data_IF_723315191796
#
_entry.id   IF_723315191796
#
_cell.length_a   1.000
_cell.length_b   1.000
_cell.length_c   1.000
_cell.angle_alpha   90.00
_cell.angle_beta   90.00
_cell.angle_gamma   90.00
#
_symmetry.space_group_name_H-M   'P 1'
#
loop_
_entity.id
_entity.type
_entity.pdbx_description
1 polymer ?
#
# COMPACT_ATOMS: atom_id res chain seq x y z
N UNK A 1 8.97 -14.41 3.99
CA UNK A 1 8.10 -13.34 3.95
C UNK A 1 6.92 -13.59 2.96
N UNK A 2 5.55 -13.95 2.70
CA UNK A 2 4.68 -14.26 1.88
C UNK A 2 4.84 -13.14 0.99
N UNK A 3 4.73 -13.37 -0.64
CA UNK A 3 4.42 -12.64 -1.48
C UNK A 3 4.09 -11.17 -1.26
N UNK A 4 2.64 -11.23 -0.01
CA UNK A 4 2.10 -10.30 -0.16
C UNK A 4 2.78 -9.23 0.85
N UNK A 5 3.21 -10.06 2.06
CA UNK A 5 3.96 -9.20 2.81
C UNK A 5 4.90 -8.59 2.67
N UNK A 6 5.89 -8.86 1.24
CA UNK A 6 7.06 -8.42 0.77
C UNK A 6 6.70 -7.01 0.31
N UNK A 7 5.31 -6.70 -0.35
CA UNK A 7 5.31 -5.21 -0.65
C UNK A 7 5.19 -4.10 0.27
N UNK A 8 4.74 -4.38 1.45
CA UNK A 8 5.19 -3.30 2.62
C UNK A 8 6.42 -3.24 3.22
N UNK A 9 7.07 -4.51 3.45
CA UNK A 9 8.67 -4.61 3.62
C UNK A 9 10.01 -3.35 2.76
N UNK A 10 9.59 -3.77 1.08
CA UNK A 10 10.10 -3.41 0.29
C UNK A 10 10.27 -1.82 0.09
N UNK A 11 9.16 -0.77 0.27
CA UNK A 11 8.96 0.34 0.07
C UNK A 11 10.45 0.91 0.99
N UNK A 12 11.73 0.52 1.01
CA UNK A 12 12.97 0.93 1.29
C UNK A 12 13.66 1.75 0.50
N UNK A 13 13.34 3.32 0.41
CA UNK A 13 14.43 4.20 -0.04
C UNK A 13 15.92 3.80 0.41
N UNK A 14 16.17 3.53 1.25
CA UNK A 14 17.42 3.10 1.51
C UNK A 14 18.41 2.50 0.83
N UNK A 15 17.93 1.63 0.09
CA UNK A 15 18.72 0.51 -0.75
C UNK A 15 18.90 1.50 -2.03
N UNK A 16 18.14 2.24 -2.71
CA UNK A 16 18.21 3.02 -3.34
C UNK A 16 19.38 4.33 -3.51
N UNK A 17 18.95 4.91 -2.34
CA UNK A 17 20.53 6.02 -1.63
C UNK A 17 21.57 5.43 -1.52
N UNK A 18 21.73 3.85 -1.17
CA UNK A 18 22.71 3.26 -0.87
C UNK A 18 23.50 3.41 -2.82
N UNK A 19 22.67 2.55 -3.49
CA UNK A 19 23.45 2.53 -4.91
C UNK A 19 23.67 3.76 -5.78
N UNK A 20 22.55 4.92 -5.31
CA UNK A 20 23.09 5.87 -6.02
C UNK A 20 24.11 6.90 -4.70
N UNK A 21 24.39 6.43 -4.27
CA UNK A 21 25.26 7.02 -3.15
C UNK A 21 26.67 6.13 -3.78
N UNK A 22 27.04 4.60 -4.08
CA UNK A 22 28.10 4.18 -4.46
C UNK A 22 28.76 4.40 -6.15
N UNK A 23 27.55 4.96 -6.82
CA UNK A 23 27.45 5.42 -8.54
C UNK A 23 28.27 6.52 -8.36
N UNK A 24 27.83 7.52 -7.41
CA UNK A 24 28.32 9.18 -7.61
C UNK A 24 29.45 8.36 -6.91
N UNK A 25 29.95 8.16 -5.88
CA UNK A 25 31.46 8.07 -5.56
C UNK A 25 32.68 7.44 -6.60
N UNK A 26 32.53 6.38 -7.39
CA UNK A 26 32.54 5.42 -8.20
C UNK A 26 33.31 7.20 -9.69
N UNK A 27 32.00 7.75 -10.06
CA UNK A 27 32.14 8.66 -10.55
C UNK A 27 33.07 9.73 -10.37
N UNK A 28 32.65 10.52 -8.99
CA UNK A 28 34.11 11.50 -8.06
C UNK A 28 35.50 10.83 -8.39
N UNK A 29 35.54 9.25 -8.10
CA UNK A 29 37.01 8.63 -8.03
C UNK A 29 37.65 8.46 -9.70
N UNK A 30 36.96 8.60 -10.36
CA UNK A 30 37.42 8.64 -11.75
C UNK A 30 37.59 9.86 -12.02
N UNK A 31 36.63 10.82 -11.94
CA UNK A 31 36.93 12.29 -12.31
C UNK A 31 38.55 12.90 -11.29
N UNK A 32 38.66 12.22 -9.80
CA UNK A 32 39.56 12.32 -8.99
C UNK A 32 41.05 12.23 -9.93
N UNK A 33 41.07 11.03 -9.58
CA UNK A 33 42.07 9.82 -10.90
C UNK A 33 42.43 10.54 -11.72
N UNK A 34 41.80 10.92 -13.00
CA UNK A 34 41.90 11.78 -14.29
C UNK A 34 42.69 12.89 -14.06
N UNK A 35 42.12 14.20 -13.35
CA UNK A 35 42.35 15.28 -12.67
C UNK A 35 43.76 15.34 -12.03
N UNK A 36 44.09 14.49 -11.18
CA UNK A 36 45.42 14.34 -10.71
C UNK A 36 46.38 14.17 -11.69
N UNK A 37 45.92 12.87 -12.38
CA UNK A 37 46.76 12.59 -13.72
C UNK A 37 47.79 13.52 -14.70
N UNK A 38 46.56 14.07 -14.98
CA UNK A 38 46.70 15.67 -15.67
C UNK A 38 47.60 16.88 -14.83
N UNK A 39 48.17 16.46 -14.00
CA UNK A 39 49.04 17.68 -13.01
C UNK A 39 47.97 19.22 -12.81
N UNK A 40 46.83 18.97 -13.31
CA UNK A 40 45.84 20.89 -13.42
C UNK A 40 46.19 21.31 -12.02
N UNK A 41 46.75 20.71 -10.78
CA UNK A 41 46.40 21.06 -9.49
C UNK A 41 48.09 21.04 -9.15
N UNK A 42 47.94 21.91 -8.64
CA UNK A 42 49.28 22.83 -7.11
C UNK A 42 49.06 22.48 -6.31
N UNK A 43 49.82 22.73 -5.10
CA UNK A 43 50.42 21.84 -3.99
C UNK A 43 48.38 22.14 -3.32
N UNK A 44 48.04 23.25 -3.14
CA UNK A 44 47.06 23.60 -2.53
C UNK A 44 46.11 22.80 -3.16
N UNK A 45 45.81 22.83 -4.38
CA UNK A 45 44.48 21.84 -5.21
C UNK A 45 44.50 20.61 -4.62
N UNK A 46 45.61 19.45 -4.87
CA UNK A 46 46.15 18.00 -3.92
C UNK A 46 45.66 18.30 -2.77
N UNK A 47 46.03 19.02 -1.91
CA UNK A 47 45.22 18.93 -0.55
C UNK A 47 43.74 18.77 -0.34
N UNK A 48 43.15 19.80 -1.23
CA UNK A 48 41.88 20.10 -0.84
C UNK A 48 41.00 18.93 -1.66
N UNK A 49 41.70 18.12 -2.57
CA UNK A 49 41.11 16.87 -3.16
C UNK A 49 41.25 15.75 -2.32
N UNK A 50 42.69 15.43 -1.73
CA UNK A 50 42.72 14.95 -0.60
C UNK A 50 41.57 14.47 0.13
N UNK A 51 41.19 15.88 0.94
CA UNK A 51 40.25 16.25 1.69
C UNK A 51 39.17 16.10 1.47
N UNK A 52 38.86 16.34 0.03
CA UNK A 52 37.16 15.67 -0.39
C UNK A 52 37.39 14.43 -0.35
N UNK A 53 38.10 13.68 -0.73
CA UNK A 53 38.49 12.27 -0.75
C UNK A 53 38.17 12.08 0.62
N UNK A 54 38.70 11.64 1.77
CA UNK A 54 38.27 11.61 2.99
C UNK A 54 37.01 11.71 3.10
N UNK A 55 36.46 12.63 2.64
CA UNK A 55 34.53 12.90 3.13
C UNK A 55 33.72 12.04 2.42
N UNK A 56 34.18 11.79 0.97
CA UNK A 56 33.28 11.11 0.37
C UNK A 56 33.54 9.52 0.65
N UNK A 57 34.59 9.37 1.03
CA UNK A 57 34.79 8.07 1.78
C UNK A 57 34.11 7.57 3.40
N UNK A 58 34.28 8.53 3.73
CA UNK A 58 33.50 9.03 5.21
C UNK A 58 32.03 8.50 4.47
N UNK A 59 31.80 9.20 3.52
CA UNK A 59 29.75 9.20 3.54
C UNK A 59 29.90 8.10 2.98
N UNK A 60 30.45 7.03 2.43
CA UNK A 60 30.61 5.57 1.60
C UNK A 60 30.37 4.71 2.86
N UNK A 61 30.99 5.10 3.77
CA UNK A 61 31.38 4.20 4.69
C UNK A 61 30.03 4.37 5.91
N UNK A 62 29.40 5.45 5.97
CA UNK A 62 27.94 5.82 6.89
C UNK A 62 27.05 4.98 6.03
N UNK A 63 26.93 5.63 4.94
CA UNK A 63 26.07 4.92 4.02
C UNK A 63 26.31 3.44 3.94
N UNK A 64 27.23 2.44 3.76
CA UNK A 64 27.43 0.98 3.93
C UNK A 64 26.69 0.52 5.29
N UNK A 65 27.37 1.21 6.30
CA UNK A 65 26.86 0.56 7.76
C UNK A 65 25.05 0.96 7.92
N UNK A 66 24.60 1.87 7.35
CA UNK A 66 23.39 2.28 7.22
C UNK A 66 22.86 1.35 6.58
N UNK A 67 22.98 0.90 5.51
CA UNK A 67 22.39 0.27 4.30
C UNK A 67 22.39 -1.43 5.51
N UNK A 68 23.75 -2.21 5.61
CA UNK A 68 23.67 -3.47 6.24
C UNK A 68 22.92 -3.45 7.44
N UNK A 69 22.86 -2.39 8.22
CA UNK A 69 21.82 -1.98 9.47
C UNK A 69 20.27 -2.44 8.54
N UNK A 70 20.01 -1.67 8.16
CA UNK A 70 18.67 -1.79 7.37
C UNK A 70 18.64 -3.85 6.53
N UNK A 71 19.31 -3.80 6.26
CA UNK A 71 19.84 -5.00 5.66
C UNK A 71 19.34 -6.12 6.66
N UNK A 72 20.07 -5.94 7.80
CA UNK A 72 19.81 -7.17 8.85
C UNK A 72 18.44 -7.00 9.71
N UNK A 73 17.86 -5.56 9.81
CA UNK A 73 16.32 -5.42 10.13
C UNK A 73 15.55 -5.99 9.06
N UNK A 74 15.39 -5.85 7.72
CA UNK A 74 14.49 -6.70 7.01
C UNK A 74 14.42 -8.30 7.22
N UNK A 75 15.29 -8.82 7.25
CA UNK A 75 15.91 -10.29 8.03
C UNK A 75 14.77 -10.74 9.17
N UNK A 76 14.07 -9.74 10.16
CA UNK A 76 13.40 -10.18 11.26
C UNK A 76 11.92 -9.94 11.05
N UNK A 77 11.15 -11.45 10.85
CA UNK A 77 10.14 -11.82 10.97
C UNK A 77 9.15 -11.15 12.01
N UNK A 78 9.69 -10.85 12.96
CA UNK A 78 9.36 -9.90 13.85
C UNK A 78 8.64 -8.39 13.59
N UNK A 79 9.57 -8.13 12.88
CA UNK A 79 9.72 -6.13 12.76
C UNK A 79 8.30 -6.15 11.20
N UNK A 80 8.72 -7.13 10.62
CA UNK A 80 7.39 -7.11 9.49
C UNK A 80 6.02 -7.54 10.17
N UNK A 81 6.05 -8.37 10.87
CA UNK A 81 4.75 -8.71 11.97
C UNK A 81 3.96 -7.48 12.24
N UNK A 82 4.72 -6.76 12.76
CA UNK A 82 4.42 -5.58 13.96
C UNK A 82 4.05 -4.26 12.69
N UNK A 83 4.88 -4.17 11.95
CA UNK A 83 4.11 -3.30 10.32
C UNK A 83 2.73 -3.58 10.15
N UNK A 84 3.32 -4.74 10.04
CA UNK A 84 1.51 -5.73 9.42
C UNK A 84 0.57 -5.31 10.25
N UNK A 85 0.77 -5.48 11.45
CA UNK A 85 -0.59 -5.20 12.40
C UNK A 85 -0.47 -3.87 12.73
N UNK A 86 0.26 -3.20 12.96
CA UNK A 86 0.12 -1.37 12.59
C UNK A 86 -0.97 -0.96 11.69
N UNK A 87 -0.78 -1.71 10.45
CA UNK A 87 -1.45 -1.21 9.46
C UNK A 87 -2.75 -1.49 9.27
N UNK A 88 -2.79 -3.36 9.81
CA UNK A 88 -3.94 -4.12 10.16
C UNK A 88 -4.76 -3.48 11.61
N UNK A 89 -4.44 -2.83 12.19
CA UNK A 89 -5.03 -2.28 13.52
C UNK A 89 -5.94 -0.69 12.86
N UNK A 90 -4.98 0.49 12.49
CA UNK A 90 -5.06 1.07 12.11
C UNK A 90 -6.34 1.21 11.01
N UNK A 91 -6.45 0.13 10.19
CA UNK A 91 -7.27 0.05 8.92
C UNK A 91 -8.58 -0.45 9.74
N UNK A 92 -8.71 -1.57 10.10
CA UNK A 92 -9.98 -2.35 11.40
C UNK A 92 -10.65 -1.37 12.25
N UNK A 93 -9.79 -0.39 12.75
CA UNK A 93 -10.29 0.82 13.69
C UNK A 93 -11.21 1.88 12.96
N UNK A 94 -10.75 2.41 11.64
CA UNK A 94 -11.14 2.86 10.38
C UNK A 94 -12.42 2.22 10.34
N UNK A 95 -12.60 1.17 9.77
CA UNK A 95 -13.73 0.35 9.90
C UNK A 95 -14.85 0.30 10.13
N UNK A 96 -14.56 -0.13 11.83
CA UNK A 96 -15.39 0.13 12.97
C UNK A 96 -15.86 1.63 12.90
N UNK A 97 -15.08 2.10 13.11
CA UNK A 97 -15.61 3.69 13.40
C UNK A 97 -16.79 3.78 12.47
N UNK A 98 -16.51 3.62 11.06
CA UNK A 98 -17.23 3.66 9.77
C UNK A 98 -17.74 2.49 9.15
N UNK A 99 -18.67 1.04 9.22
CA UNK A 99 -18.31 0.12 8.78
C UNK A 99 -18.93 0.21 7.55
N UNK A 100 -19.69 1.06 6.78
CA UNK A 100 -20.27 1.54 5.88
C UNK A 100 -19.47 2.30 5.08
N UNK A 101 -18.35 2.94 5.69
CA UNK A 101 -17.82 3.71 4.81
C UNK A 101 -17.96 5.32 4.89
N UNK A 102 -19.29 5.45 5.85
CA UNK A 102 -20.02 6.38 5.36
C UNK A 102 -21.24 6.57 4.69
N UNK A 103 -21.38 5.44 3.96
CA UNK A 103 -22.64 5.27 3.29
C UNK A 103 -23.74 4.71 4.27
N UNK A 104 -25.16 5.18 3.82
CA UNK A 104 -26.35 4.82 4.21
C UNK A 104 -26.62 3.34 4.45
N UNK A 105 -27.47 2.62 5.31
CA UNK A 105 -27.61 1.21 5.38
C UNK A 105 -28.98 1.11 4.62
N UNK A 106 -29.93 2.22 4.09
CA UNK A 106 -30.97 1.86 3.65
C UNK A 106 -30.39 0.94 1.86
N UNK A 107 -30.92 -0.22 2.13
CA UNK A 107 -31.15 -0.90 0.78
C UNK A 107 -32.07 -0.59 -0.28
N UNK A 108 -32.20 -0.18 -1.36
CA UNK A 108 -33.09 -0.30 -2.39
C UNK A 108 -33.89 -1.39 -2.43
N UNK A 109 -35.32 -1.17 -2.71
CA UNK A 109 -36.42 -2.27 -2.52
C UNK A 109 -36.86 -2.45 -4.25
N UNK A 110 -36.01 -1.91 -4.88
CA UNK A 110 -36.67 -2.01 -6.53
C UNK A 110 -35.07 -2.66 -7.01
N UNK A 111 -35.32 -2.68 -8.65
CA UNK A 111 -34.33 -2.80 -9.49
C UNK A 111 -33.78 -1.82 -10.10
N UNK A 112 -32.27 -2.05 -10.02
CA UNK A 112 -31.79 -0.74 -10.28
C UNK A 112 -32.04 0.19 -11.97
N UNK A 113 -32.46 1.13 -12.18
CA UNK A 113 -32.35 1.92 -13.50
C UNK A 113 -31.16 1.18 -14.54
N UNK A 114 -30.21 1.43 -14.06
CA UNK A 114 -28.61 0.72 -14.66
C UNK A 114 -27.44 0.67 -13.56
N UNK A 115 -27.01 0.16 -13.82
CA UNK A 115 -25.67 -0.92 -13.60
C UNK A 115 -24.47 -0.22 -14.07
N UNK A 116 -23.18 -0.57 -13.47
CA UNK A 116 -21.94 0.09 -13.65
C UNK A 116 -20.90 -1.33 -13.51
N UNK A 117 -20.72 -2.08 -14.40
CA UNK A 117 -19.90 -2.82 -14.81
C UNK A 117 -18.70 -2.83 -14.88
N UNK A 118 -17.55 -3.98 -13.71
CA UNK A 118 -16.23 -3.50 -13.71
C UNK A 118 -15.68 -4.23 -15.31
N UNK A 119 -14.41 -2.82 -15.10
CA UNK A 119 -13.93 -2.52 -16.64
C UNK A 119 -12.76 -3.76 -16.54
N UNK A 120 -12.69 -4.70 -15.41
CA UNK A 120 -11.18 -5.76 -15.35
C UNK A 120 -11.97 -6.73 -14.68
N UNK A 121 -10.99 -8.39 -14.58
CA UNK A 121 -10.96 -9.02 -14.12
C UNK A 121 -10.14 -9.02 -13.32
N UNK A 122 -9.99 -7.80 -11.66
CA UNK A 122 -9.92 -7.34 -10.34
C UNK A 122 -10.36 -7.22 -9.29
N UNK A 123 -9.50 -6.91 -8.08
CA UNK A 123 -9.79 -6.59 -7.31
C UNK A 123 -10.39 -5.01 -7.14
N UNK A 124 -11.31 -4.75 -6.17
CA UNK A 124 -11.84 -3.99 -6.19
C UNK A 124 -10.94 -2.96 -5.04
N UNK A 125 -9.70 -1.86 -5.38
CA UNK A 125 -9.06 -2.31 -4.45
C UNK A 125 -9.10 -0.62 -3.65
N UNK A 126 -9.62 0.52 -4.35
CA UNK A 126 -10.66 1.79 -3.32
C UNK A 126 -11.95 2.19 -4.36
N UNK A 127 -12.29 2.90 -3.37
CA UNK A 127 -13.87 3.53 -4.03
C UNK A 127 -14.05 4.95 -3.49
N UNK A 128 -13.59 6.13 -4.61
CA UNK A 128 -13.72 7.33 -4.36
C UNK A 128 -15.28 7.98 -3.78
N UNK A 129 -15.28 7.50 -2.59
CA UNK A 129 -16.80 7.82 -2.18
C UNK A 129 -17.19 9.34 -2.18
N UNK A 130 -16.00 10.40 -1.68
CA UNK A 130 -16.53 11.52 -2.19
C UNK A 130 -16.72 12.23 -3.31
N UNK A 131 -16.11 11.40 -4.47
CA UNK A 131 -16.44 11.98 -5.91
C UNK A 131 -17.99 11.17 -5.81
N UNK A 132 -17.63 10.06 -5.62
CA UNK A 132 -19.02 8.98 -5.87
C UNK A 132 -20.81 10.10 -5.10
N UNK A 133 -20.53 10.35 -4.26
CA UNK A 133 -21.13 11.23 -3.34
C UNK A 133 -21.59 12.51 -4.44
N UNK A 134 -20.77 13.05 -4.53
CA UNK A 134 -20.72 14.44 -5.76
C UNK A 134 -21.58 14.64 -6.66
N UNK A 135 -21.44 13.15 -7.46
CA UNK A 135 -21.85 12.77 -8.66
C UNK A 135 -23.63 12.78 -8.55
N UNK A 136 -23.72 11.86 -7.46
CA UNK A 136 -25.21 11.29 -7.03
C UNK A 136 -25.66 11.85 -6.29
N UNK A 137 -25.31 13.17 -5.82
CA UNK A 137 -25.81 14.53 -5.47
C UNK A 137 -26.43 15.26 -6.42
N UNK A 138 -25.63 15.64 -7.61
CA UNK A 138 -25.29 16.90 -8.84
C UNK A 138 -26.54 15.93 -9.67
N UNK A 139 -26.91 14.47 -9.69
CA UNK A 139 -27.70 13.86 -10.54
C UNK A 139 -29.22 13.23 -9.85
N UNK A 140 -29.12 13.62 -8.74
CA UNK A 140 -30.36 13.16 -7.81
C UNK A 140 -30.54 11.65 -7.62
N UNK A 141 -29.32 10.93 -7.89
CA UNK A 141 -29.28 9.47 -7.38
C UNK A 141 -28.91 8.59 -6.49
N UNK A 142 -29.48 7.49 -6.16
CA UNK A 142 -29.07 6.71 -5.23
C UNK A 142 -27.83 5.73 -5.86
N UNK A 143 -26.80 5.38 -4.65
CA UNK A 143 -26.01 4.63 -5.67
C UNK A 143 -25.57 3.61 -4.78
N UNK A 144 -26.00 2.26 -5.07
CA UNK A 144 -25.76 0.91 -3.94
C UNK A 144 -24.44 0.32 -4.64
N UNK A 145 -23.20 0.45 -3.15
CA UNK A 145 -22.58 -0.56 -3.53
C UNK A 145 -22.71 -2.04 -3.16
N UNK A 146 -22.90 -2.79 -3.81
CA UNK A 146 -22.97 -4.27 -3.76
C UNK A 146 -21.97 -4.54 -3.07
N UNK A 147 -20.32 -4.78 -2.86
CA UNK A 147 -19.45 -5.48 -3.04
C UNK A 147 -18.41 -4.00 -2.07
N UNK A 148 -17.42 -4.52 -1.27
CA UNK A 148 -16.54 -4.06 -0.84
C UNK A 148 -14.85 -3.94 -1.25
N UNK A 149 -14.54 -3.07 -0.81
CA UNK A 149 -12.92 -3.18 -1.29
C UNK A 149 -12.48 -4.34 -0.84
N UNK A 150 -11.21 -5.31 -1.59
CA UNK A 150 -10.87 -6.12 -1.60
C UNK A 150 -11.77 -7.63 -1.93
N UNK A 151 -12.58 -7.33 -2.78
CA UNK A 151 -13.96 -8.19 -3.52
C UNK A 151 -12.96 -8.16 -4.77
N UNK A 152 -12.72 -9.39 -5.32
CA UNK A 152 -12.44 -10.27 -6.57
C UNK A 152 -13.50 -10.58 -7.45
N UNK A 153 -13.44 -9.35 -8.29
CA UNK A 153 -14.81 -9.41 -9.39
C UNK A 153 -14.11 -9.59 -11.05
N UNK A 154 -15.13 -10.23 -11.40
CA UNK A 154 -15.41 -10.22 -12.91
C UNK A 154 -15.08 -9.63 -14.02
N UNK A 155 -14.75 -9.20 -14.79
CA UNK A 155 -15.34 -8.36 -15.87
C UNK A 155 -16.12 -8.43 -16.39
N UNK A 156 -16.93 -7.39 -16.50
CA UNK A 156 -18.69 -6.76 -17.00
C UNK A 156 -20.15 -7.30 -15.91
N UNK A 157 -19.26 -7.69 -14.62
CA UNK A 157 -20.26 -7.89 -13.42
C UNK A 157 -20.33 -6.40 -12.51
N UNK A 158 -21.42 -6.43 -12.47
CA UNK A 158 -22.12 -4.83 -11.52
C UNK A 158 -21.14 -4.73 -10.47
N UNK A 159 -20.27 -3.37 -10.57
CA UNK A 159 -19.63 -2.87 -9.12
C UNK A 159 -20.55 -2.22 -8.48
N UNK A 160 -21.32 -1.33 -9.25
CA UNK A 160 -22.69 -0.35 -8.81
C UNK A 160 -23.29 -0.38 -9.30
N UNK A 161 -24.85 -0.32 -8.58
CA UNK A 161 -26.15 -0.04 -9.14
C UNK A 161 -27.11 1.35 -8.80
N UNK A 162 -26.95 1.53 -9.67
CA UNK A 162 -28.13 3.29 -10.04
C UNK A 162 -29.12 3.11 -9.98
N UNK A 163 -30.30 4.13 -8.95
CA UNK A 163 -31.16 4.17 -8.78
C UNK A 163 -31.63 5.96 -9.22
N UNK A 164 -32.30 5.93 -10.31
CA UNK A 164 -32.87 7.69 -10.31
C UNK A 164 -34.04 8.05 -9.89
N UNK A 165 -34.19 9.79 -9.13
CA UNK A 165 -35.14 9.97 -8.85
C UNK A 165 -36.21 10.02 -10.22
N UNK A 166 -35.52 10.31 -11.26
CA UNK A 166 -36.24 10.79 -12.32
C UNK A 166 -35.44 10.52 -13.62
N UNK A 167 -36.47 10.26 -14.86
CA UNK A 167 -35.74 9.59 -16.20
C UNK A 167 -34.84 10.23 -16.91
N UNK A 168 -33.35 9.40 -16.87
CA UNK A 168 -32.56 10.22 -17.98
C UNK A 168 -32.12 9.61 -19.48
N UNK A 169 -31.90 10.44 -20.08
CA UNK A 169 -31.81 10.48 -21.21
C UNK A 169 -30.15 9.21 -21.45
N UNK A 170 -30.12 8.69 -22.83
CA UNK A 170 -29.27 7.46 -22.83
C UNK A 170 -28.17 7.99 -22.94
N UNK A 171 -27.57 9.48 -23.37
CA UNK A 171 -26.42 10.29 -23.58
C UNK A 171 -26.13 10.68 -22.01
N UNK A 172 -26.77 10.91 -21.24
CA UNK A 172 -26.57 11.23 -19.61
C UNK A 172 -26.14 10.14 -18.92
N UNK A 173 -27.22 8.98 -19.14
CA UNK A 173 -26.60 7.49 -18.60
C UNK A 173 -25.46 7.14 -18.99
N UNK A 174 -24.67 7.27 -20.03
CA UNK A 174 -23.66 7.18 -20.95
C UNK A 174 -22.67 7.92 -20.20
N UNK A 175 -22.35 8.41 -19.60
CA UNK A 175 -21.65 9.84 -18.89
C UNK A 175 -21.63 9.51 -17.90
N UNK A 176 -22.83 9.36 -16.68
CA UNK A 176 -23.12 9.25 -15.41
C UNK A 176 -21.73 7.50 -15.56
N UNK A 177 -21.94 6.74 -16.27
CA UNK A 177 -21.48 5.48 -16.17
C UNK A 177 -20.56 5.61 -16.14
N UNK A 178 -19.34 6.05 -17.34
CA UNK A 178 -18.13 6.22 -17.08
C UNK A 178 -17.45 7.63 -16.12
N UNK A 179 -17.75 8.61 -15.15
CA UNK A 179 -17.68 9.37 -14.07
C UNK A 179 -17.45 8.18 -12.75
N UNK A 180 -18.84 7.31 -12.94
CA UNK A 180 -18.87 6.51 -11.61
C UNK A 180 -18.43 5.31 -11.79
N UNK A 181 -17.88 4.85 -13.28
CA UNK A 181 -16.96 3.76 -12.91
C UNK A 181 -15.15 4.45 -12.72
N UNK A 182 -15.27 5.62 -12.97
CA UNK A 182 -13.86 6.36 -12.93
C UNK A 182 -13.53 6.51 -11.29
N UNK A 183 -14.39 6.16 -10.23
CA UNK A 183 -14.44 6.31 -8.91
C UNK A 183 -14.05 4.98 -8.39
N UNK A 184 -14.03 3.89 -8.89
CA UNK A 184 -13.65 2.69 -8.27
C UNK A 184 -12.86 2.25 -9.41
N UNK A 185 -11.59 2.32 -8.67
CA UNK A 185 -10.43 1.69 -8.01
C UNK A 185 -10.22 0.23 -8.41
N UNK A 186 -9.71 -0.67 -9.27
CA UNK A 186 -9.56 -1.94 -9.79
C UNK A 186 -7.98 -2.43 -10.33
N UNK A 187 -7.52 -3.25 -9.97
CA UNK A 187 -6.07 -3.69 -9.42
C UNK A 187 -5.95 -5.44 -9.47
N UNK A 188 -4.88 -5.61 -9.73
CA UNK A 188 -4.40 -6.85 -9.60
C UNK A 188 -4.43 -7.73 -8.19
N UNK A 189 -4.03 -6.77 -7.40
CA UNK A 189 -3.62 -6.77 -5.87
C UNK A 189 -4.63 -6.10 -4.95
N UNK A 190 -5.01 -6.70 -3.84
CA UNK A 190 -5.66 -6.33 -2.66
C UNK A 190 -5.13 -4.72 -1.72
N UNK A 191 -5.13 -4.05 -1.48
CA UNK A 191 -4.60 -2.61 -0.79
C UNK A 191 -5.47 -2.52 0.25
N UNK A 192 -4.31 -2.10 1.31
CA UNK A 192 -4.93 -2.19 2.79
C UNK A 192 -5.82 -0.68 3.44
N UNK A 193 -5.34 0.30 2.43
CA UNK A 193 -6.36 1.13 2.83
C UNK A 193 -7.82 1.34 3.36
N UNK A 194 -8.82 0.98 2.58
CA UNK A 194 -10.22 0.46 2.78
C UNK A 194 -10.61 -1.44 2.72
N UNK A 195 -9.69 -1.78 2.74
CA UNK A 195 -10.00 -3.69 2.85
C UNK A 195 -9.22 -3.61 4.06
N UNK A 196 -10.29 -4.44 5.49
CA UNK A 196 -9.89 -4.31 6.68
C UNK A 196 -9.88 -5.45 6.87
N UNK A 197 -9.66 -6.59 6.02
CA UNK A 197 -9.27 -8.19 6.27
C UNK A 197 -8.54 -8.33 6.01
N UNK A 198 -7.70 -7.63 4.90
CA UNK A 198 -5.89 -7.63 4.26
C UNK A 198 -5.14 -8.19 5.17
N UNK A 199 -4.98 -7.12 6.41
CA UNK A 199 -4.35 -7.26 7.18
C UNK A 199 -4.08 -8.40 8.10
N UNK A 200 -5.45 -8.83 8.56
CA UNK A 200 -5.69 -10.28 8.94
C UNK A 200 -5.50 -11.65 8.02
N UNK A 201 -5.62 -11.53 7.31
CA UNK A 201 -5.16 -12.30 6.31
C UNK A 201 -3.74 -12.36 6.01
N UNK A 202 -2.96 -11.36 6.16
CA UNK A 202 -1.68 -11.46 5.72
C UNK A 202 -1.18 -12.07 7.12
N UNK A 203 -1.52 -11.77 7.85
CA UNK A 203 -1.15 -12.28 9.42
C UNK A 203 -1.23 -13.73 9.42
N UNK A 204 -2.47 -14.57 8.99
CA UNK A 204 -2.74 -15.44 8.96
C UNK A 204 -1.44 -16.27 8.15
N UNK A 205 -1.75 -15.89 7.07
CA UNK A 205 -0.65 -16.45 6.16
C UNK A 205 0.81 -16.89 6.47
N UNK A 206 1.26 -15.75 7.55
CA UNK A 206 2.44 -15.44 7.95
C UNK A 206 3.01 -16.75 9.13
N UNK A 207 1.28 -17.02 9.96
CA UNK A 207 1.00 -18.57 10.56
C UNK A 207 1.36 -19.41 10.02
N UNK A 208 0.53 -19.70 8.98
CA UNK A 208 0.49 -20.84 8.39
C UNK A 208 1.26 -21.52 7.68
N UNK A 209 2.87 -20.33 7.16
CA UNK A 209 4.02 -20.32 6.54
C UNK A 209 5.14 -21.27 8.17
N UNK A 210 4.50 -20.16 9.44
CA UNK A 210 5.68 -20.61 10.37
C UNK A 210 5.36 -22.20 10.66
N UNK A 211 4.02 -22.43 11.01
CA UNK A 211 3.35 -24.10 11.09
C UNK A 211 3.78 -24.81 9.66
N UNK A 212 4.72 -24.27 8.61
CA UNK A 212 4.66 -25.42 7.40
C UNK A 212 5.75 -26.60 7.80
N UNK A 213 5.45 -27.44 7.28
CA UNK A 213 6.41 -28.40 7.68
C UNK A 213 8.61 -28.31 7.29
N UNK A 214 8.64 -27.39 6.22
CA UNK A 214 9.59 -26.52 5.89
C UNK A 214 10.23 -25.69 6.53
N UNK A 215 9.39 -24.77 7.58
CA UNK A 215 9.73 -24.18 8.51
C UNK A 215 9.89 -24.17 10.16
N UNK A 216 8.59 -25.49 10.33
CA UNK A 216 8.12 -25.25 11.38
C UNK A 216 9.06 -24.29 12.83
N UNK A 217 8.41 -23.34 12.74
CA UNK A 217 8.82 -22.29 13.47
C UNK A 217 7.11 -21.83 14.63
N UNK A 218 6.93 -22.79 15.60
CA UNK A 218 5.61 -22.39 16.75
C UNK A 218 5.82 -21.33 17.04
N UNK A 219 7.14 -20.51 17.51
CA UNK A 219 7.30 -19.18 18.58
C UNK A 219 6.81 -18.27 17.53
N UNK A 220 7.45 -17.94 16.24
CA UNK A 220 6.75 -17.27 14.97
C UNK A 220 4.52 -17.52 15.04
N UNK A 221 4.28 -18.49 14.91
CA UNK A 221 2.66 -18.54 14.68
C UNK A 221 2.39 -18.05 16.26
N UNK A 222 2.88 -18.16 17.40
CA UNK A 222 2.36 -17.84 18.83
C UNK A 222 2.48 -16.20 18.48
N UNK A 223 3.61 -15.86 18.31
CA UNK A 223 3.80 -14.17 18.14
C UNK A 223 2.55 -13.67 16.95
N UNK A 224 2.37 -14.15 15.88
CA UNK A 224 1.16 -13.91 14.87
C UNK A 224 -0.13 -14.29 16.13
N UNK A 225 -0.68 -15.41 16.43
CA UNK A 225 -1.77 -14.99 17.44
C UNK A 225 -2.06 -14.20 18.23
N UNK A 226 -0.84 -13.92 19.28
CA UNK A 226 -0.89 -12.71 20.23
C UNK A 226 -1.13 -11.78 19.33
N UNK A 227 -0.49 -11.06 18.21
CA UNK A 227 -1.11 -10.37 16.98
C UNK A 227 -2.27 -9.62 16.54
N UNK A 228 -2.76 -10.75 16.04
CA UNK A 228 -4.25 -11.40 15.59
C UNK A 228 -4.79 -10.52 16.65
N UNK A 229 -5.04 -11.22 18.42
CA UNK A 229 -5.78 -10.82 19.29
C UNK A 229 -6.23 -9.25 19.62
N UNK A 230 -4.21 -8.86 19.55
CA UNK A 230 -4.06 -7.34 19.94
C UNK A 230 -5.36 -6.52 18.99
N UNK A 231 -4.83 -6.84 17.56
CA UNK A 231 -5.90 -6.09 16.50
C UNK A 231 -7.45 -6.23 16.73
N UNK A 232 -7.73 -7.62 17.51
CA UNK A 232 -9.40 -7.81 16.85
C UNK A 232 -9.76 -6.77 18.29
N UNK A 233 -9.01 -7.73 19.48
CA UNK A 233 -9.13 -6.71 21.07
C UNK A 233 -9.24 -5.21 21.29
N UNK A 234 -7.70 -4.46 20.81
CA UNK A 234 -8.28 -3.11 21.05
C UNK A 234 -8.76 -2.05 20.04
N UNK A 235 -8.96 -2.70 18.80
CA UNK A 235 -9.81 -2.14 18.18
C UNK A 235 -11.41 -2.52 18.09
N UNK A 236 -11.38 -3.06 19.16
CA UNK A 236 -13.13 -3.38 19.37
C UNK A 236 -12.99 -2.13 20.63
N UNK A 237 -12.43 -2.08 21.46
CA UNK A 237 -12.34 -0.56 22.54
C UNK A 237 -12.48 0.52 22.25
N UNK A 238 -12.24 0.77 20.95
CA UNK A 238 -12.61 1.96 20.55
C UNK A 238 -13.86 2.45 19.72
N UNK A 239 -14.46 1.09 19.19
CA UNK A 239 -16.05 1.22 18.96
C UNK A 239 -16.44 1.51 20.03
N UNK A 240 -16.36 1.22 21.27
CA UNK A 240 -17.55 1.01 22.42
C UNK A 240 -17.69 2.58 22.89
N UNK A 241 -16.78 3.57 22.96
CA UNK A 241 -16.36 4.89 23.27
C UNK A 241 -17.14 5.54 22.10
#
# INVERSE_FOLDING_TARGET
>A
ATPRARLLIMADDTARVAIASFIAAFIYSVIAKVALSLEYYGQPGRFILFISTILVLMYIIFTLIRWVHTLSQLGSLGDALQRIEKVASSTLATYRAQPNLGASHALPTTAPDFEVLSSATAYISDLDLAALNDIAVTHQLHVHIPERPGKFMARDVPVLQVYAQQALDADTITNIKQQLGACVLQEANRRYPQDPRLGLLVMSEVGQRAMSAATNDPATAISVLNALTRVIVDTQALSDD
#
